data_IF_002946259401
#
_entry.id   IF_002946259401
#
_cell.length_a   1.000
_cell.length_b   1.000
_cell.length_c   1.000
_cell.angle_alpha   90.00
_cell.angle_beta   90.00
_cell.angle_gamma   90.00
#
_symmetry.space_group_name_H-M   'P 1'
#
loop_
_entity.id
_entity.type
_entity.pdbx_description
1 polymer ?
#
# COMPACT_ATOMS: atom_id res chain seq x y z
N UNK A 1 -10.87 -2.36 -7.46
CA UNK A 1 -10.87 -3.56 -7.02
C UNK A 1 -10.95 -3.09 -5.41
N UNK A 2 -11.79 -4.07 -4.96
CA UNK A 2 -12.71 -3.71 -3.39
C UNK A 2 -11.54 -4.59 -2.55
N UNK A 3 -10.75 -3.82 -1.63
CA UNK A 3 -9.50 -4.69 -0.93
C UNK A 3 -11.19 -4.72 0.26
N UNK A 4 -11.44 -6.09 0.91
CA UNK A 4 -12.32 -6.29 1.57
C UNK A 4 -11.62 -6.84 3.22
N UNK A 5 -11.51 -5.85 4.22
CA UNK A 5 -11.16 -6.50 6.02
C UNK A 5 -12.69 -6.96 6.16
N UNK A 6 -12.23 -8.79 6.50
CA UNK A 6 -13.46 -8.97 6.85
C UNK A 6 -12.87 -9.37 8.03
N UNK A 7 -12.87 -9.49 9.65
CA UNK A 7 -12.55 -10.16 11.07
C UNK A 7 -13.30 -11.27 10.99
N UNK A 8 -13.02 -12.11 11.04
CA UNK A 8 -12.52 -13.54 12.04
C UNK A 8 -11.83 -14.59 11.68
N UNK A 9 -11.05 -15.58 11.95
CA UNK A 9 -10.20 -16.72 11.87
C UNK A 9 -9.81 -16.53 10.69
N UNK A 10 -8.95 -16.32 10.05
CA UNK A 10 -8.57 -15.71 8.81
C UNK A 10 -7.92 -16.54 8.00
N UNK A 11 -8.18 -17.19 7.06
CA UNK A 11 -6.77 -17.92 5.82
C UNK A 11 -7.02 -16.31 5.42
N UNK A 12 -5.33 -16.35 5.39
CA UNK A 12 -4.54 -14.65 4.44
C UNK A 12 -4.31 -15.41 3.16
N UNK A 13 -4.62 -15.06 2.08
CA UNK A 13 -4.52 -15.48 0.85
C UNK A 13 -2.37 -15.34 0.38
N UNK A 14 -2.16 -16.09 0.46
CA UNK A 14 -0.10 -15.81 0.82
C UNK A 14 0.12 -15.58 -0.20
N UNK A 15 -0.09 -16.25 -2.04
CA UNK A 15 -0.05 -16.13 -3.08
C UNK A 15 -1.41 -16.20 -3.64
N UNK A 16 -1.00 -15.05 -5.15
CA UNK A 16 -2.53 -14.91 -5.96
C UNK A 16 -1.27 -15.31 -7.56
N UNK A 17 -2.47 -16.20 -8.39
CA UNK A 17 -2.15 -16.65 -9.57
C UNK A 17 -3.00 -16.42 -10.42
N UNK A 18 -2.98 -15.90 -11.57
CA UNK A 18 -3.46 -15.54 -12.80
C UNK A 18 -3.53 -16.75 -14.10
N UNK A 19 -4.75 -17.79 -13.81
CA UNK A 19 -4.67 -18.67 -14.98
C UNK A 19 -5.33 -18.44 -16.12
N UNK A 20 -5.47 -19.22 -17.15
CA UNK A 20 -6.40 -18.89 -18.11
C UNK A 20 -7.30 -20.29 -18.66
N UNK A 21 -6.98 -20.85 -17.39
CA UNK A 21 -7.97 -22.11 -17.27
C UNK A 21 -8.74 -22.44 -16.00
N UNK A 22 -10.03 -22.91 -15.59
CA UNK A 22 -10.24 -23.16 -14.44
C UNK A 22 -9.75 -24.37 -13.44
N UNK A 23 -8.33 -24.62 -14.03
CA UNK A 23 -7.83 -25.61 -12.78
C UNK A 23 -6.39 -24.35 -12.31
N UNK A 24 -6.11 -24.64 -11.08
CA UNK A 24 -5.48 -23.75 -10.47
C UNK A 24 -4.36 -25.14 -10.00
N UNK A 25 -3.06 -24.33 -10.03
CA UNK A 25 -1.24 -25.01 -9.73
C UNK A 25 -1.36 -25.94 -8.05
N UNK A 26 -0.97 -27.44 -7.80
CA UNK A 26 -0.88 -27.74 -6.90
C UNK A 26 -0.93 -26.53 -5.53
N UNK A 27 -1.68 -26.89 -4.72
CA UNK A 27 -1.74 -25.29 -3.07
C UNK A 27 -2.50 -24.32 -3.73
N UNK A 28 -2.83 -24.12 -4.51
CA UNK A 28 -3.65 -23.05 -4.69
C UNK A 28 -5.47 -23.80 -4.93
N UNK A 29 -6.59 -23.09 -4.64
CA UNK A 29 -7.96 -22.47 -4.94
C UNK A 29 -8.27 -21.98 -5.58
N UNK A 30 -9.25 -22.27 -6.60
CA UNK A 30 -9.68 -21.70 -7.48
C UNK A 30 -10.87 -20.33 -6.72
N UNK A 31 -10.78 -19.26 -7.37
CA UNK A 31 -11.66 -18.41 -6.63
C UNK A 31 -12.69 -18.44 -8.22
N UNK A 32 -14.34 -18.50 -7.96
CA UNK A 32 -15.51 -18.56 -8.32
C UNK A 32 -14.83 -17.17 -9.38
N UNK A 33 -15.58 -17.35 -10.70
CA UNK A 33 -15.55 -16.11 -11.50
C UNK A 33 -14.64 -16.08 -12.41
N UNK A 34 -15.33 -15.47 -13.85
CA UNK A 34 -14.16 -15.51 -14.93
C UNK A 34 -13.89 -13.27 -14.31
N UNK A 35 -12.33 -13.30 -14.70
CA UNK A 35 -12.02 -12.00 -14.44
C UNK A 35 -12.51 -10.74 -15.80
N UNK A 36 -12.54 -11.53 -17.10
CA UNK A 36 -12.46 -11.16 -18.41
C UNK A 36 -14.38 -11.39 -18.34
N UNK A 37 -14.98 -11.37 -17.94
CA UNK A 37 -16.54 -11.46 -18.07
C UNK A 37 -17.29 -10.07 -18.45
N UNK A 38 -17.93 -10.49 -19.29
CA UNK A 38 -18.14 -8.94 -19.83
C UNK A 38 -17.51 -8.29 -21.12
N UNK A 39 -16.01 -9.15 -21.11
CA UNK A 39 -15.43 -8.52 -22.24
C UNK A 39 -14.43 -9.68 -22.91
N UNK A 40 -14.57 -9.16 -24.64
CA UNK A 40 -13.87 -10.48 -25.67
C UNK A 40 -12.19 -10.53 -24.88
N UNK A 41 -12.15 -11.91 -24.86
CA UNK A 41 -10.82 -12.32 -24.27
C UNK A 41 -10.99 -13.94 -23.88
N UNK A 42 -9.56 -14.40 -23.26
CA UNK A 42 -9.52 -15.21 -23.14
C UNK A 42 -9.98 -15.53 -21.85
N UNK A 43 -10.62 -16.52 -21.26
CA UNK A 43 -11.01 -16.81 -19.47
C UNK A 43 -9.76 -16.46 -18.39
N UNK A 44 -9.89 -15.76 -18.04
CA UNK A 44 -8.83 -15.77 -16.63
C UNK A 44 -9.59 -15.51 -15.53
N UNK A 45 -8.77 -16.63 -14.66
CA UNK A 45 -9.33 -17.47 -13.51
C UNK A 45 -8.51 -16.77 -12.47
N UNK A 46 -8.70 -16.86 -10.80
CA UNK A 46 -7.58 -16.48 -9.82
C UNK A 46 -8.01 -17.38 -9.27
N UNK A 47 -6.88 -18.16 -8.76
CA UNK A 47 -6.31 -19.24 -8.05
C UNK A 47 -5.46 -18.61 -6.97
N UNK A 48 -5.68 -18.59 -5.83
CA UNK A 48 -5.47 -18.05 -4.53
C UNK A 48 -4.87 -19.51 -3.58
N UNK A 49 -3.60 -19.19 -3.07
CA UNK A 49 -3.10 -20.02 -1.93
C UNK A 49 -3.40 -19.35 -0.24
N UNK A 50 -4.08 -20.37 0.21
CA UNK A 50 -4.86 -19.63 1.51
C UNK A 50 -3.46 -20.42 2.42
N UNK A 51 -2.86 -19.87 3.72
CA UNK A 51 -2.34 -20.16 4.85
C UNK A 51 -3.09 -19.71 5.84
N UNK A 52 -2.79 -20.74 6.96
CA UNK A 52 -3.67 -19.95 8.15
C UNK A 52 -2.96 -18.95 9.06
N UNK A 53 -3.62 -17.63 9.21
CA UNK A 53 -3.36 -16.46 9.64
C UNK A 53 -2.71 -16.78 10.42
N UNK A 54 -1.30 -16.76 11.09
CA UNK A 54 -0.13 -15.55 12.01
C UNK A 54 -0.64 -14.32 11.58
N UNK A 55 -1.23 -14.05 12.73
CA UNK A 55 -1.20 -12.06 12.97
C UNK A 55 0.18 -11.31 12.21
N UNK A 56 1.18 -11.80 12.90
CA UNK A 56 2.60 -11.72 12.45
C UNK A 56 2.95 -11.34 11.36
N UNK A 57 2.00 -11.66 10.04
CA UNK A 57 2.29 -12.08 8.84
C UNK A 57 1.23 -10.92 8.07
N UNK A 58 0.61 -9.99 8.59
CA UNK A 58 0.23 -8.99 7.41
C UNK A 58 0.80 -7.90 7.09
N UNK A 59 0.72 -7.68 5.89
CA UNK A 59 1.61 -6.10 5.08
C UNK A 59 1.09 -4.79 6.02
N UNK A 60 1.58 -4.32 6.30
CA UNK A 60 0.92 -2.70 6.93
C UNK A 60 0.44 -1.54 6.10
N UNK A 61 1.32 -1.91 4.61
CA UNK A 61 1.34 -0.83 3.63
C UNK A 61 2.37 -1.29 2.49
N UNK A 62 1.57 -0.76 1.67
CA UNK A 62 2.79 -0.57 0.18
C UNK A 62 1.98 0.26 -0.71
N UNK A 63 3.61 0.97 -1.63
CA UNK A 63 3.59 2.15 -2.31
C UNK A 63 4.22 1.61 -3.77
N UNK A 64 4.61 2.35 -4.70
CA UNK A 64 5.10 2.63 -5.68
C UNK A 64 6.19 4.05 -4.97
N UNK A 65 8.00 3.34 -5.00
CA UNK A 65 8.86 4.18 -4.72
C UNK A 65 9.25 5.48 -5.89
N UNK A 66 8.82 6.57 -5.59
CA UNK A 66 9.06 7.26 -7.05
C UNK A 66 10.41 7.54 -7.51
N UNK A 67 11.47 6.89 -6.58
CA UNK A 67 12.45 7.43 -7.36
C UNK A 67 13.58 6.52 -8.40
N UNK A 68 12.95 4.99 -7.81
CA UNK A 68 12.97 4.13 -8.61
C UNK A 68 11.78 3.17 -9.55
N UNK A 69 10.90 3.98 -9.40
CA UNK A 69 9.29 3.04 -9.70
C UNK A 69 8.92 1.74 -9.15
N UNK A 70 9.32 1.40 -8.11
CA UNK A 70 9.61 0.14 -7.56
C UNK A 70 8.65 0.22 -6.73
N UNK A 71 7.86 -1.22 -6.73
CA UNK A 71 7.08 -1.79 -5.35
C UNK A 71 7.39 -1.68 -3.91
N UNK A 72 7.08 -1.24 -2.82
CA UNK A 72 7.76 -1.22 -1.72
C UNK A 72 7.11 -2.10 -0.62
N UNK A 73 6.70 -3.24 -0.36
CA UNK A 73 6.14 -3.45 1.21
C UNK A 73 6.78 -3.17 2.40
N UNK A 74 5.76 -3.05 3.43
CA UNK A 74 6.05 -2.83 4.79
C UNK A 74 5.81 -3.43 5.79
N UNK A 75 6.15 -4.00 6.56
CA UNK A 75 5.57 -5.04 7.72
C UNK A 75 6.09 -4.79 9.04
N UNK A 76 5.77 -4.11 9.92
CA UNK A 76 6.63 -3.72 11.79
C UNK A 76 7.65 -2.83 11.14
N UNK A 77 9.45 -3.72 11.67
CA UNK A 77 10.12 -2.77 11.44
C UNK A 77 11.23 -3.20 10.28
N UNK A 78 10.43 -4.30 8.89
CA UNK A 78 11.12 -4.62 8.01
C UNK A 78 10.02 -4.07 6.73
N UNK A 79 11.51 -4.03 5.60
CA UNK A 79 10.60 -3.63 3.89
C UNK A 79 10.96 -4.74 3.02
N UNK A 80 10.30 -4.99 2.12
CA UNK A 80 10.66 -5.90 0.85
C UNK A 80 10.63 -4.74 -0.14
N UNK A 81 11.38 -5.09 -1.37
CA UNK A 81 11.61 -4.60 -2.74
C UNK A 81 10.91 -5.89 -3.81
N UNK A 82 9.80 -5.27 -4.46
CA UNK A 82 9.44 -6.06 -5.68
C UNK A 82 10.15 -6.21 -6.52
N UNK A 83 10.34 -6.98 -7.31
CA UNK A 83 10.97 -6.95 -9.12
C UNK A 83 9.68 -7.03 -9.83
N UNK A 84 9.56 -6.30 -10.51
CA UNK A 84 8.27 -7.04 -12.07
C UNK A 84 8.98 -7.67 -12.70
N UNK A 85 10.34 -7.43 -13.26
CA UNK A 85 11.01 -8.30 -14.07
C UNK A 85 11.53 -9.80 -13.44
N UNK A 86 11.91 -9.67 -12.42
CA UNK A 86 11.61 -11.15 -11.95
C UNK A 86 10.30 -12.16 -10.90
N UNK A 87 9.33 -10.82 -11.07
CA UNK A 87 8.25 -11.20 -10.51
C UNK A 87 7.87 -11.99 -9.27
N UNK A 88 8.88 -11.67 -8.31
CA UNK A 88 9.14 -12.17 -7.09
C UNK A 88 10.21 -10.65 -6.08
N UNK A 89 9.67 -11.19 -4.81
CA UNK A 89 11.25 -9.86 -4.11
C UNK A 89 12.35 -10.13 -4.10
N UNK A 90 13.09 -9.10 -4.43
CA UNK A 90 14.58 -9.13 -5.03
C UNK A 90 15.22 -9.52 -3.92
N UNK A 91 16.57 -10.26 -3.85
CA UNK A 91 17.18 -11.05 -3.37
C UNK A 91 18.04 -9.89 -2.17
N UNK A 92 18.16 -10.69 -0.60
CA UNK A 92 18.33 -9.70 0.29
C UNK A 92 17.29 -9.17 1.16
N UNK A 93 16.47 -9.40 0.35
CA UNK A 93 14.87 -8.57 1.37
C UNK A 93 14.65 -9.91 1.92
N UNK A 94 13.48 -9.89 3.68
CA UNK A 94 13.30 -7.91 3.80
C UNK A 94 14.84 -7.49 4.75
N UNK A 95 14.55 -6.15 4.36
CA UNK A 95 16.07 -5.22 4.97
C UNK A 95 14.79 -4.55 6.38
N UNK A 96 15.30 -4.31 7.09
CA UNK A 96 15.06 -3.45 8.34
C UNK A 96 14.63 -2.11 8.19
N UNK A 97 14.05 -1.20 8.13
CA UNK A 97 13.50 0.28 7.93
C UNK A 97 14.54 1.02 7.89
N UNK A 98 15.24 0.61 9.07
CA UNK A 98 16.77 1.84 9.88
C UNK A 98 17.97 1.56 9.19
N UNK A 99 17.91 0.27 7.94
CA UNK A 99 19.35 0.39 7.14
C UNK A 99 19.01 1.37 5.75
N UNK A 100 17.64 1.58 5.43
CA UNK A 100 17.37 2.07 4.10
C UNK A 100 16.21 3.69 4.18
N UNK A 101 15.51 3.46 5.17
CA UNK A 101 14.36 4.47 5.06
C UNK A 101 14.58 5.65 6.62
N UNK A 102 15.59 5.29 7.44
CA UNK A 102 16.51 6.14 8.18
C UNK A 102 14.93 5.18 9.53
N UNK A 103 15.16 6.74 10.70
CA UNK A 103 14.73 6.10 11.93
C UNK A 103 13.21 6.31 11.82
N UNK A 104 12.16 5.57 10.98
CA UNK A 104 11.14 5.69 11.19
C UNK A 104 10.22 4.61 12.15
N UNK A 105 9.29 4.94 12.82
CA UNK A 105 8.30 3.88 13.73
C UNK A 105 8.25 2.72 13.53
N UNK A 106 7.94 1.89 13.64
CA UNK A 106 6.95 0.40 13.58
C UNK A 106 6.21 0.39 13.07
N UNK A 107 5.60 0.08 12.03
CA UNK A 107 4.02 -0.35 11.86
C UNK A 107 3.75 0.67 11.40
N UNK A 108 4.14 1.30 10.26
CA UNK A 108 3.59 2.21 9.02
C UNK A 108 2.37 1.76 8.79
N UNK A 109 1.76 3.08 8.90
CA UNK A 109 0.10 3.31 8.58
C UNK A 109 -0.70 3.00 7.37
N UNK A 110 0.64 4.06 6.46
CA UNK A 110 0.59 4.17 5.13
C UNK A 110 1.78 5.10 4.65
N UNK A 111 1.86 5.30 3.41
CA UNK A 111 3.31 5.12 2.55
C UNK A 111 2.60 5.97 1.33
N UNK A 112 3.00 6.93 0.87
CA UNK A 112 3.44 6.96 -0.59
C UNK A 112 4.46 8.44 -1.52
N UNK A 113 4.64 8.12 -2.40
CA UNK A 113 5.55 9.20 -3.47
C UNK A 113 4.21 10.31 -3.59
N UNK A 114 4.85 11.29 -3.24
CA UNK A 114 3.60 12.48 -3.43
C UNK A 114 3.98 13.17 -4.86
N UNK A 115 2.91 12.98 -5.66
CA UNK A 115 2.95 13.53 -6.86
C UNK A 115 3.37 15.00 -7.18
N UNK A 116 2.84 15.47 -6.18
CA UNK A 116 3.73 17.22 -6.78
C UNK A 116 5.07 17.49 -6.22
N UNK A 117 5.94 16.93 -5.67
CA UNK A 117 7.01 17.28 -5.22
C UNK A 117 8.40 16.12 -5.42
N UNK A 118 7.14 14.59 -5.33
CA UNK A 118 7.76 13.56 -5.97
C UNK A 118 8.68 12.71 -4.82
N UNK A 119 8.26 13.64 -3.56
CA UNK A 119 9.43 13.05 -2.44
C UNK A 119 8.32 11.81 -1.24
N UNK A 120 8.86 10.82 -0.56
CA UNK A 120 7.96 10.15 0.12
C UNK A 120 7.60 10.50 1.46
N UNK A 121 6.63 10.33 1.81
CA UNK A 121 6.00 11.15 3.21
C UNK A 121 5.10 9.38 3.91
N UNK A 122 5.61 8.65 4.74
CA UNK A 122 5.30 8.01 6.28
C UNK A 122 4.14 8.72 7.16
N UNK A 123 2.91 7.83 7.16
CA UNK A 123 2.38 8.18 8.47
C UNK A 123 2.23 7.19 9.05
N UNK A 124 2.02 7.84 10.68
CA UNK A 124 1.82 6.92 12.03
C UNK A 124 1.30 7.65 12.51
N UNK A 125 -0.14 6.98 12.95
CA UNK A 125 -1.04 7.68 14.25
C UNK A 125 -1.13 9.05 13.60
N UNK A 126 -1.56 10.11 14.39
CA UNK A 126 -1.28 11.77 14.19
C UNK A 126 -0.24 12.53 13.66
N UNK A 127 1.11 11.93 12.89
CA UNK A 127 2.19 12.39 12.59
C UNK A 127 2.50 11.56 11.23
N UNK A 128 3.56 12.78 10.72
CA UNK A 128 4.20 12.16 9.54
C UNK A 128 5.77 12.30 9.21
N UNK A 129 6.33 11.67 8.31
CA UNK A 129 7.45 11.86 7.87
C UNK A 129 8.00 12.22 6.57
N UNK A 130 8.54 13.11 6.34
CA UNK A 130 9.05 13.11 4.55
C UNK A 130 10.38 12.47 4.53
N UNK A 131 10.62 11.75 3.33
CA UNK A 131 11.94 11.43 3.14
C UNK A 131 12.69 12.23 2.05
N UNK A 132 13.40 13.07 1.92
CA UNK A 132 14.49 13.53 0.66
C UNK A 132 14.78 12.55 0.13
N UNK A 133 14.29 11.94 -1.11
CA UNK A 133 15.14 10.91 -2.33
C UNK A 133 16.22 11.10 -2.96
N UNK A 134 16.78 12.32 -2.67
CA UNK A 134 17.97 13.16 -3.23
C UNK A 134 19.13 12.85 -2.33
N UNK A 135 18.74 12.89 -1.00
CA UNK A 135 19.81 13.17 0.35
C UNK A 135 19.96 11.92 0.77
N UNK A 136 18.63 10.62 0.75
CA UNK A 136 18.50 9.61 1.09
C UNK A 136 18.35 9.81 2.33
N UNK A 137 17.46 10.58 2.86
CA UNK A 137 17.47 10.52 4.43
C UNK A 137 16.17 11.14 4.49
N UNK A 138 15.55 11.09 6.25
CA UNK A 138 14.63 11.40 6.22
C UNK A 138 14.94 13.35 6.73
N UNK A 139 13.98 14.14 6.09
CA UNK A 139 14.20 15.87 6.17
C UNK A 139 14.52 16.22 7.70
N UNK A 140 14.73 17.24 7.46
CA UNK A 140 14.97 17.46 9.16
C UNK A 140 13.74 18.18 9.28
N UNK A 141 13.44 18.32 10.99
CA UNK A 141 12.41 19.15 11.74
C UNK A 141 10.74 17.52 11.01
N UNK A 142 10.93 16.91 10.84
CA UNK A 142 10.15 15.92 11.14
C UNK A 142 10.62 14.65 12.46
N UNK A 143 9.27 13.84 12.74
CA UNK A 143 7.65 13.98 12.38
C UNK A 143 7.34 15.79 12.69
N UNK A 144 5.91 15.61 11.41
CA UNK A 144 4.71 16.71 12.04
C UNK A 144 3.62 16.12 11.86
N UNK A 145 3.09 17.12 12.57
CA UNK A 145 1.61 16.76 13.09
C UNK A 145 0.57 16.57 11.46
N UNK A 146 -0.19 15.43 11.24
CA UNK A 146 -1.48 15.59 9.76
C UNK A 146 -2.29 16.80 10.00
N UNK A 147 -2.74 16.98 11.39
CA UNK A 147 -3.84 18.26 11.41
C UNK A 147 -3.53 19.65 10.83
N UNK A 148 -1.82 19.73 10.85
CA UNK A 148 -1.44 21.06 10.72
C UNK A 148 -1.31 21.53 9.02
N UNK A 149 -0.54 19.88 8.59
CA UNK A 149 -0.08 20.10 6.79
C UNK A 149 -0.85 19.65 6.04
N UNK A 150 -1.58 18.16 6.08
CA UNK A 150 -3.00 17.53 5.79
C UNK A 150 -3.91 18.22 6.10
N UNK A 151 -4.99 19.38 5.97
CA UNK A 151 -5.76 19.58 6.65
C UNK A 151 -7.49 18.85 5.85
N UNK A 152 -8.07 18.29 6.69
CA UNK A 152 -9.15 17.58 6.75
C UNK A 152 -9.23 16.03 6.46
N UNK A 153 -7.77 15.52 6.49
CA UNK A 153 -7.55 14.15 6.34
C UNK A 153 -7.82 13.41 8.56
N UNK A 154 -8.03 12.17 8.29
CA UNK A 154 -7.79 11.63 9.88
C UNK A 154 -6.66 11.70 10.04
N UNK A 155 -6.35 11.25 10.80
CA UNK A 155 -5.26 10.66 11.77
C UNK A 155 -5.61 9.16 11.79
N UNK A 156 -4.03 8.45 12.03
CA UNK A 156 -4.30 6.59 11.97
C UNK A 156 -5.20 6.01 10.70
N UNK A 157 -4.25 6.64 9.52
CA UNK A 157 -4.65 6.20 8.09
C UNK A 157 -4.53 4.68 7.85
N UNK A 158 -5.56 4.14 7.26
CA UNK A 158 -5.63 2.87 7.16
C UNK A 158 -4.96 2.58 5.58
N UNK A 159 -4.88 3.24 4.61
CA UNK A 159 -4.41 3.68 3.38
C UNK A 159 -3.90 4.41 2.88
N UNK A 160 -2.92 5.05 1.28
CA UNK A 160 -2.82 5.92 0.69
C UNK A 160 -2.82 5.61 -0.44
N UNK A 161 -3.95 6.25 -1.64
CA UNK A 161 -4.05 5.51 -2.86
C UNK A 161 -3.92 6.69 -3.85
N UNK A 162 -2.92 6.71 -5.04
CA UNK A 162 -2.55 7.62 -5.74
C UNK A 162 -2.58 7.40 -7.40
N UNK A 163 -3.66 8.28 -7.56
CA UNK A 163 -3.64 7.64 -9.09
C UNK A 163 -3.53 8.98 -9.90
N UNK A 164 -3.64 9.38 -11.06
CA UNK A 164 -3.40 10.51 -12.09
C UNK A 164 -3.15 11.47 -11.43
N UNK A 165 -2.05 11.41 -10.57
CA UNK A 165 -1.96 12.83 -9.63
C UNK A 165 -2.86 13.16 -8.77
N UNK A 166 -3.80 12.62 -8.41
CA UNK A 166 -4.95 12.55 -7.04
C UNK A 166 -4.59 11.93 -6.12
N UNK A 167 -4.55 12.28 -4.84
CA UNK A 167 -4.09 11.30 -3.69
C UNK A 167 -5.28 11.46 -2.80
N UNK A 168 -5.71 10.17 -2.88
CA UNK A 168 -6.92 9.40 -1.65
C UNK A 168 -6.34 9.12 -0.14
N UNK A 169 -6.68 9.59 0.73
CA UNK A 169 -6.19 9.12 1.96
C UNK A 169 -7.34 8.51 2.41
N UNK A 170 -7.31 6.86 3.24
CA UNK A 170 -8.58 5.92 3.74
C UNK A 170 -8.55 5.76 4.83
N UNK A 171 -9.52 6.15 5.46
CA UNK A 171 -9.85 5.71 6.73
C UNK A 171 -11.06 4.48 7.07
N UNK A 172 -10.81 3.48 7.35
CA UNK A 172 -12.18 2.33 7.66
C UNK A 172 -12.72 2.54 6.00
N UNK A 173 -13.94 2.67 5.65
CA UNK A 173 -14.83 2.40 4.40
C UNK A 173 -15.03 3.86 3.64
N UNK A 174 -14.16 5.12 4.86
CA UNK A 174 -14.56 6.57 3.65
C UNK A 174 -12.91 6.30 3.20
N UNK A 175 -12.80 7.66 2.06
CA UNK A 175 -11.63 7.83 1.37
C UNK A 175 -11.99 9.57 1.18
N UNK A 176 -10.95 10.14 1.22
CA UNK A 176 -10.55 11.67 1.46
C UNK A 176 -9.69 12.06 0.57
N UNK A 177 -10.05 13.03 -0.73
CA UNK A 177 -9.71 13.23 -2.11
C UNK A 177 -8.81 14.99 -1.69
N UNK A 178 -7.61 14.85 -1.72
CA UNK A 178 -7.11 15.51 -1.68
C UNK A 178 -6.74 16.68 -2.37
N UNK A 179 -7.09 18.26 -2.22
CA UNK A 179 -6.58 19.28 -3.86
C UNK A 179 -5.65 19.98 -3.18
N UNK A 180 -4.50 19.37 -3.51
CA UNK A 180 -2.88 20.08 -3.33
C UNK A 180 -3.19 21.83 -3.62
N UNK A 181 -3.96 22.39 -4.55
CA UNK A 181 -3.32 23.76 -4.74
C UNK A 181 -4.59 24.16 -3.00
N UNK A 182 -5.49 23.64 -2.58
CA UNK A 182 -6.03 24.43 -1.59
C UNK A 182 -5.31 23.73 -0.09
N UNK A 183 -4.49 22.90 -0.04
CA UNK A 183 -3.86 22.16 0.56
C UNK A 183 -5.05 21.87 1.91
N UNK A 184 -6.38 21.32 1.24
CA UNK A 184 -7.25 20.34 2.29
C UNK A 184 -7.83 19.26 1.76
N UNK A 185 -8.66 18.83 2.27
CA UNK A 185 -9.25 17.98 1.66
C UNK A 185 -10.60 18.29 0.98
N UNK A 186 -10.89 18.21 -0.35
CA UNK A 186 -12.48 18.32 -1.27
C UNK A 186 -13.46 18.74 -0.73
N UNK A 187 -14.26 19.55 -0.44
CA UNK A 187 -15.17 19.47 0.08
C UNK A 187 -16.39 18.63 -0.63
N UNK A 188 -17.28 17.81 0.45
CA UNK A 188 -18.02 16.74 -0.41
C UNK A 188 -17.36 14.84 -0.74
N UNK A 189 -15.76 14.94 -0.12
CA UNK A 189 -15.20 14.17 -0.37
C UNK A 189 -14.85 13.13 0.86
N UNK A 190 -15.31 13.31 1.53
CA UNK A 190 -15.41 12.06 2.55
C UNK A 190 -16.49 11.16 2.55
N UNK A 191 -16.46 10.21 1.52
CA UNK A 191 -17.11 9.49 0.92
C UNK A 191 -16.87 7.45 1.08
N UNK A 192 -18.15 7.11 1.43
CA UNK A 192 -17.65 5.54 0.62
C UNK A 192 -17.43 5.31 -0.23
#
# INVERSE_FOLDING_TARGET
>A
VKICKKRASQDFIKDIKIVNEQTCPSGYNLVEGNLNYGVSGTPLYMCINKERVDNSKVIDTAFVYGADNTLYFFRNDLFWKYSDKLNRVEDGYPMKLSQFWGKLPKQIDAVMTYPYDNETYFFKGDVFWKYDSKKSKLANGYPKTIKTHWKGIPDNLDAIYVKNRKVYFIKKDLYFLYDDKKKKVKAGYSKK
#
